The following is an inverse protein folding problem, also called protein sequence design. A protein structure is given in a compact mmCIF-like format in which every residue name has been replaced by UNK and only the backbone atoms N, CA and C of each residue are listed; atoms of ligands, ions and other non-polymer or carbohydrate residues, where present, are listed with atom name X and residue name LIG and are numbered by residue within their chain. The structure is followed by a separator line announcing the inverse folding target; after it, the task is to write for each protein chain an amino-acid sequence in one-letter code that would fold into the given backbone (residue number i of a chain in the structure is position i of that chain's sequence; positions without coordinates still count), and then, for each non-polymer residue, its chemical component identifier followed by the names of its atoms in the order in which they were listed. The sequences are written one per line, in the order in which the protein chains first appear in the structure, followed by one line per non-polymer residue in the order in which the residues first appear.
data_IF_667805386663
#
_entry.id   IF_667805386663
#
_cell.length_a   1.000
_cell.length_b   1.000
_cell.length_c   1.000
_cell.angle_alpha   90.00
_cell.angle_beta   90.00
_cell.angle_gamma   90.00
#
_symmetry.space_group_name_H-M   'P 1'
#
loop_
_entity.id
_entity.type
_entity.pdbx_description
1 polymer ?
#
# COMPACT_ATOMS: atom_id res chain seq x y z
N UNK A 1 -51.51 13.25 -62.09
CA UNK A 1 -51.96 13.32 -61.38
C UNK A 1 -50.69 12.98 -59.97
N UNK A 2 -50.84 13.59 -58.60
CA UNK A 2 -49.31 13.20 -58.01
C UNK A 2 -50.59 12.26 -57.00
N UNK A 3 -49.85 10.99 -56.38
CA UNK A 3 -50.50 10.28 -55.62
C UNK A 3 -48.90 10.68 -53.91
N UNK A 4 -49.18 11.44 -53.06
CA UNK A 4 -47.85 12.16 -52.25
C UNK A 4 -48.82 10.54 -51.15
N UNK A 5 -47.59 9.70 -50.76
CA UNK A 5 -47.68 8.76 -49.68
C UNK A 5 -47.67 9.39 -48.44
N UNK A 6 -48.43 9.60 -47.73
CA UNK A 6 -48.21 10.50 -46.37
C UNK A 6 -48.13 9.56 -45.06
N UNK A 7 -46.33 9.30 -44.97
CA UNK A 7 -45.98 8.34 -43.65
C UNK A 7 -46.10 9.43 -42.50
N UNK A 8 -47.16 8.51 -41.81
CA UNK A 8 -47.41 9.87 -40.56
C UNK A 8 -46.04 9.00 -39.91
N UNK A 9 -45.22 9.97 -39.27
CA UNK A 9 -44.40 10.01 -38.54
C UNK A 9 -45.38 10.15 -36.66
N UNK A 10 -45.31 8.52 -36.04
CA UNK A 10 -45.66 8.17 -34.74
C UNK A 10 -44.25 8.02 -34.23
N UNK A 11 -43.31 9.29 -33.12
CA UNK A 11 -42.49 8.78 -32.27
C UNK A 11 -43.14 7.94 -31.50
N UNK A 12 -43.29 6.70 -31.21
CA UNK A 12 -43.31 5.76 -30.22
C UNK A 12 -41.78 6.29 -29.25
N UNK A 13 -42.75 6.40 -28.09
CA UNK A 13 -41.94 6.35 -27.04
C UNK A 13 -41.25 5.76 -26.70
N UNK A 14 -40.14 5.03 -26.98
CA UNK A 14 -39.00 4.59 -26.67
C UNK A 14 -38.22 5.06 -25.00
N UNK A 15 -38.98 5.99 -24.63
CA UNK A 15 -38.77 5.99 -22.97
C UNK A 15 -38.39 4.08 -22.70
N UNK A 16 -37.17 3.88 -21.68
CA UNK A 16 -37.13 2.33 -20.95
C UNK A 16 -36.49 1.73 -21.95
N UNK A 17 -35.07 2.26 -22.05
CA UNK A 17 -33.94 1.38 -22.25
C UNK A 17 -32.65 1.81 -21.82
N UNK A 18 -32.55 3.03 -21.20
CA UNK A 18 -31.99 3.40 -20.20
C UNK A 18 -31.72 2.18 -18.80
N UNK A 19 -31.71 1.02 -19.33
CA UNK A 19 -31.59 0.28 -18.06
C UNK A 19 -30.28 1.12 -17.25
N UNK A 20 -30.92 1.29 -16.05
CA UNK A 20 -30.12 1.63 -15.04
C UNK A 20 -29.23 0.44 -14.51
N UNK A 21 -27.90 0.46 -14.95
CA UNK A 21 -26.85 -0.11 -14.45
C UNK A 21 -26.82 -0.42 -12.89
N UNK A 22 -27.96 -0.44 -12.45
CA UNK A 22 -27.82 -0.98 -10.77
C UNK A 22 -26.40 -1.48 -10.72
N UNK A 23 -25.16 -0.98 -10.88
CA UNK A 23 -23.86 -1.31 -10.34
C UNK A 23 -24.27 -1.89 -8.72
N UNK A 24 -24.35 -2.98 -8.63
CA UNK A 24 -24.47 -3.37 -7.19
C UNK A 24 -23.46 -2.63 -6.34
N UNK A 25 -23.60 -2.91 -4.81
CA UNK A 25 -22.97 -2.04 -4.03
C UNK A 25 -21.22 -2.83 -4.55
N UNK A 26 -20.52 -1.85 -4.85
CA UNK A 26 -18.63 -1.88 -4.95
C UNK A 26 -18.29 -2.28 -3.87
N UNK A 27 -18.23 -3.59 -3.51
CA UNK A 27 -17.71 -4.28 -2.84
C UNK A 27 -16.09 -4.04 -2.57
N UNK A 28 -15.93 -3.02 -1.86
CA UNK A 28 -14.42 -2.68 -1.34
C UNK A 28 -13.90 -3.79 0.13
N UNK A 29 -12.68 -3.81 -0.67
CA UNK A 29 -11.46 -4.48 0.75
C UNK A 29 -10.49 -3.77 1.65
N UNK A 30 -10.39 -3.78 2.47
CA UNK A 30 -8.83 -3.50 2.82
C UNK A 30 -7.78 -4.31 2.76
N UNK A 31 -6.59 -3.32 2.10
CA UNK A 31 -5.07 -4.01 2.53
C UNK A 31 -4.23 -3.48 3.85
N UNK A 32 -4.25 -4.59 4.46
CA UNK A 32 -3.19 -4.15 5.44
C UNK A 32 -1.80 -3.80 4.95
N UNK A 33 -0.82 -2.82 5.67
CA UNK A 33 0.34 -2.63 4.82
C UNK A 33 1.46 -2.47 6.00
N UNK A 34 2.47 -3.03 5.84
CA UNK A 34 3.58 -3.00 7.32
C UNK A 34 4.96 -2.46 7.17
N UNK A 35 5.38 -1.75 7.74
CA UNK A 35 6.81 -1.42 7.43
C UNK A 35 7.59 -2.09 8.54
N UNK A 36 8.16 -3.26 8.07
CA UNK A 36 8.82 -3.92 9.81
C UNK A 36 10.25 -4.21 9.77
N UNK A 37 10.85 -4.52 11.09
CA UNK A 37 11.91 -4.54 10.97
C UNK A 37 12.85 -5.62 11.03
N UNK A 38 13.72 -5.76 10.32
CA UNK A 38 14.74 -7.11 9.48
C UNK A 38 14.07 -7.43 8.86
N UNK A 39 14.19 -8.75 8.58
CA UNK A 39 14.20 -9.27 6.77
C UNK A 39 12.74 -9.86 6.84
N UNK A 40 11.99 -10.58 8.16
CA UNK A 40 11.26 -11.70 8.27
C UNK A 40 9.49 -11.27 8.98
N UNK A 41 8.60 -12.05 8.60
CA UNK A 41 7.13 -11.71 8.94
C UNK A 41 7.11 -11.32 10.41
N UNK A 42 7.94 -12.08 11.02
CA UNK A 42 7.46 -12.34 12.53
C UNK A 42 8.66 -11.49 12.96
N UNK A 43 8.80 -10.26 12.45
CA UNK A 43 9.94 -9.18 12.91
C UNK A 43 9.06 -7.97 13.42
N UNK A 44 9.04 -7.09 14.52
CA UNK A 44 8.75 -6.38 14.79
C UNK A 44 8.22 -5.43 13.62
N UNK A 45 6.65 -4.86 14.07
CA UNK A 45 6.56 -3.85 12.92
C UNK A 45 6.60 -2.42 13.62
N UNK A 46 7.33 -1.75 12.61
CA UNK A 46 7.71 -0.28 12.97
C UNK A 46 6.64 0.71 12.49
N UNK A 47 5.40 0.63 11.45
CA UNK A 47 4.22 1.04 10.69
C UNK A 47 3.74 0.40 10.19
N UNK A 48 2.40 0.88 10.84
CA UNK A 48 0.86 0.19 9.99
C UNK A 48 0.36 1.31 9.06
N UNK A 49 -0.51 0.47 7.54
CA UNK A 49 -1.41 1.80 7.65
C UNK A 49 -2.10 0.75 6.30
N UNK A 50 -3.56 1.17 6.02
CA UNK A 50 -4.70 0.77 5.45
C UNK A 50 -5.15 1.09 3.89
N UNK A 51 -5.12 0.30 3.58
CA UNK A 51 -5.70 1.42 1.88
C UNK A 51 -6.76 0.23 1.22
N UNK A 52 -8.04 1.30 1.08
CA UNK A 52 -9.29 0.63 0.85
C UNK A 52 -9.22 0.52 -0.96
N UNK A 53 -9.16 -0.76 -1.54
CA UNK A 53 -9.38 -1.02 -2.49
C UNK A 53 -10.93 -1.59 -3.44
N UNK A 54 -11.56 -1.27 -4.47
CA UNK A 54 -12.99 -1.20 -4.54
C UNK A 54 -12.88 -2.43 -6.10
N UNK A 55 -13.66 -2.92 -6.49
CA UNK A 55 -13.99 -4.21 -7.40
C UNK A 55 -14.70 -3.42 -8.31
N UNK A 56 -15.27 -3.38 -9.80
CA UNK A 56 -15.92 -3.33 -10.68
C UNK A 56 -17.53 -4.29 -10.23
N UNK A 57 -17.91 -4.25 -11.12
CA UNK A 57 -19.68 -5.09 -11.15
C UNK A 57 -19.31 -6.44 -10.61
N UNK A 58 -19.68 -6.65 -9.31
CA UNK A 58 -19.58 -8.25 -8.60
C UNK A 58 -18.86 -8.13 -7.82
N UNK A 59 -18.06 -7.07 -7.32
CA UNK A 59 -17.40 -7.08 -6.05
C UNK A 59 -16.34 -7.90 -6.26
N UNK A 60 -14.89 -6.92 -5.45
CA UNK A 60 -13.76 -7.83 -5.24
C UNK A 60 -13.27 -8.86 -4.45
N UNK A 61 -13.01 -9.90 -5.12
CA UNK A 61 -13.18 -10.96 -4.46
C UNK A 61 -11.82 -10.56 -3.81
N UNK A 62 -11.01 -11.65 -2.41
CA UNK A 62 -10.26 -12.00 -1.49
C UNK A 62 -8.92 -11.77 -2.18
N UNK A 63 -8.75 -12.77 -3.21
CA UNK A 63 -7.33 -13.20 -3.97
C UNK A 63 -7.04 -11.77 -5.17
N UNK A 64 -8.40 -10.92 -5.28
CA UNK A 64 -8.41 -9.70 -6.50
C UNK A 64 -8.06 -8.46 -5.59
N UNK A 65 -8.22 -8.71 -4.75
CA UNK A 65 -7.92 -7.47 -3.31
C UNK A 65 -6.51 -7.52 -3.05
N UNK A 66 -5.62 -8.99 -2.95
CA UNK A 66 -4.32 -9.36 -2.33
C UNK A 66 -3.63 -9.03 -3.61
N UNK A 67 -3.80 -9.40 -5.24
CA UNK A 67 -3.31 -8.91 -6.44
C UNK A 67 -2.87 -7.24 -6.10
N UNK A 68 -3.86 -6.68 -5.58
CA UNK A 68 -3.32 -4.98 -5.86
C UNK A 68 -2.19 -4.81 -4.77
N UNK A 69 -1.85 -5.55 -3.36
CA UNK A 69 -1.19 -5.02 -2.46
C UNK A 69 0.13 -4.78 -3.36
N UNK A 70 0.89 -5.04 -4.24
CA UNK A 70 1.65 -4.71 -4.47
C UNK A 70 1.73 -3.28 -4.69
N UNK A 71 0.91 -2.50 -5.87
CA UNK A 71 0.85 -1.42 -6.07
C UNK A 71 0.62 -0.40 -5.09
N UNK A 72 -0.45 -1.25 -4.27
CA UNK A 72 -1.21 -0.10 -3.23
C UNK A 72 -0.13 0.18 -1.94
N UNK A 73 0.14 -1.09 -1.72
CA UNK A 73 1.65 -0.93 -0.02
C UNK A 73 2.19 -0.04 -0.62
N UNK A 74 2.54 0.82 -1.43
CA UNK A 74 3.68 1.67 -1.38
C UNK A 74 4.37 2.26 -0.62
N UNK A 75 5.42 1.76 -0.09
CA UNK A 75 6.09 3.14 0.83
C UNK A 75 7.49 3.26 0.08
N UNK A 76 7.73 4.18 -0.42
CA UNK A 76 8.90 5.13 -0.87
C UNK A 76 9.63 4.92 0.44
N UNK A 77 11.10 3.58 0.39
CA UNK A 77 11.63 3.50 1.54
C UNK A 77 12.46 4.57 1.43
N UNK A 78 13.07 5.30 0.42
CA UNK A 78 13.78 6.38 0.00
C UNK A 78 13.32 7.84 0.64
N UNK A 79 11.88 8.15 0.78
CA UNK A 79 11.85 8.93 1.95
C UNK A 79 12.19 9.04 3.47
N UNK A 80 13.32 10.69 3.39
CA UNK A 80 13.34 10.86 5.02
C UNK A 80 13.12 11.10 5.73
N UNK A 81 11.47 11.34 5.85
CA UNK A 81 10.57 11.21 6.86
C UNK A 81 10.22 9.30 7.14
N UNK A 82 10.43 8.47 5.92
CA UNK A 82 10.09 7.13 6.54
C UNK A 82 11.10 6.44 7.29
N UNK A 83 12.28 6.95 6.73
CA UNK A 83 13.85 6.48 7.37
C UNK A 83 14.02 7.15 8.68
N UNK A 84 13.74 8.20 8.89
CA UNK A 84 13.88 8.83 10.25
C UNK A 84 12.52 8.33 10.95
N UNK A 85 11.16 8.24 10.76
CA UNK A 85 10.66 7.24 11.51
C UNK A 85 11.36 5.83 11.95
N UNK A 86 11.97 4.89 11.58
CA UNK A 86 12.44 3.69 11.54
C UNK A 86 13.91 3.90 12.45
N UNK A 87 14.42 5.40 12.74
CA UNK A 87 15.24 5.56 13.14
C UNK A 87 14.91 6.19 14.83
N UNK A 88 13.71 7.08 14.73
CA UNK A 88 13.20 7.35 15.82
C UNK A 88 12.66 5.98 17.25
N UNK A 89 12.08 5.20 16.05
CA UNK A 89 11.54 3.50 16.40
C UNK A 89 12.95 2.95 17.67
N UNK A 90 14.15 2.99 17.26
CA UNK A 90 15.24 2.67 17.60
C UNK A 90 16.11 3.59 18.56
N UNK A 91 15.31 5.10 19.03
CA UNK A 91 16.16 5.85 19.46
C UNK A 91 17.04 5.34 20.83
N UNK A 92 16.64 4.42 21.71
CA UNK A 92 17.19 3.74 23.09
C UNK A 92 18.46 3.33 22.02
N UNK A 93 18.68 2.70 20.61
CA UNK A 93 19.85 2.25 20.96
C UNK A 93 20.70 3.18 19.69
N UNK A 94 20.22 3.91 19.16
CA UNK A 94 20.91 4.74 18.38
C UNK A 94 22.04 5.56 18.87
N UNK A 95 23.35 5.48 18.21
CA UNK A 95 24.81 5.48 18.73
C UNK A 95 24.92 7.73 18.55
N UNK A 96 25.87 7.64 19.17
CA UNK A 96 26.64 8.81 18.54
C UNK A 96 27.20 9.00 17.55
N UNK A 97 27.45 10.18 17.05
CA UNK A 97 28.49 10.26 15.47
C UNK A 97 29.65 10.17 16.88
N UNK A 98 30.72 9.00 15.54
CA UNK A 98 30.52 8.86 14.23
C UNK A 98 30.10 7.12 14.25
N UNK A 99 29.65 6.57 15.31
CA UNK A 99 28.82 5.37 14.78
C UNK A 99 27.56 5.37 14.63
N UNK A 100 27.18 4.18 13.68
CA UNK A 100 26.03 4.09 13.42
C UNK A 100 25.36 3.38 13.51
N UNK A 101 24.14 3.31 14.15
CA UNK A 101 22.93 1.49 13.97
C UNK A 101 22.60 1.78 12.09
N UNK A 102 22.69 0.34 11.80
CA UNK A 102 22.12 -0.32 10.81
C UNK A 102 21.31 -0.88 10.85
N UNK A 103 19.47 -0.32 10.42
CA UNK A 103 18.60 -1.24 10.75
C UNK A 103 18.01 -1.62 9.60
N UNK A 104 17.59 -2.97 9.20
CA UNK A 104 17.08 -3.23 7.98
C UNK A 104 15.74 -3.35 8.17
N UNK A 105 15.03 -2.75 7.53
CA UNK A 105 13.63 -2.89 7.31
C UNK A 105 12.77 -3.39 5.92
N UNK A 106 11.89 -3.86 5.86
CA UNK A 106 11.07 -4.49 4.91
C UNK A 106 9.32 -4.30 5.29
N UNK A 107 9.20 -3.95 3.53
CA UNK A 107 8.19 -3.20 3.75
C UNK A 107 6.79 -4.63 3.33
N UNK A 108 5.75 -4.98 3.42
CA UNK A 108 5.05 -5.67 3.84
C UNK A 108 3.40 -5.48 3.32
N UNK A 109 2.64 -6.40 2.56
CA UNK A 109 1.08 -6.05 2.90
C UNK A 109 0.46 -7.27 2.57
N UNK A 110 -0.69 -7.27 2.95
CA UNK A 110 -1.91 -8.46 2.49
C UNK A 110 -3.05 -7.85 2.18
N UNK A 111 -4.11 -8.61 1.72
CA UNK A 111 -5.62 -7.91 2.05
C UNK A 111 -6.31 -8.49 3.55
N UNK A 112 -7.00 -7.71 3.67
CA UNK A 112 -7.63 -7.79 5.71
C UNK A 112 -8.08 -9.19 5.43
N UNK A 113 -8.51 -9.86 4.57
CA UNK A 113 -8.87 -11.05 4.42
C UNK A 113 -8.25 -12.40 4.35
N UNK A 114 -7.19 -12.27 4.51
CA UNK A 114 -6.28 -13.15 4.32
C UNK A 114 -5.67 -12.94 5.86
N UNK A 115 -5.71 -14.91 5.70
CA UNK A 115 -5.00 -15.36 6.89
C UNK A 115 -3.48 -14.29 7.33
N UNK A 116 -3.22 -14.56 8.51
CA UNK A 116 -1.81 -14.18 8.66
C UNK A 116 -0.79 -15.48 8.89
N UNK A 117 -1.23 -16.82 8.54
CA UNK A 117 -0.21 -17.70 8.50
C UNK A 117 -0.32 -18.59 7.22
N UNK A 118 -1.25 -18.07 6.15
CA UNK A 118 -1.51 -18.13 4.50
C UNK A 118 0.30 -18.49 3.99
N UNK A 119 0.61 -19.17 3.43
CA UNK A 119 1.55 -18.83 2.42
C UNK A 119 1.73 -18.27 1.44
N UNK A 120 0.58 -17.30 1.42
CA UNK A 120 0.72 -16.06 0.40
C UNK A 120 1.50 -14.96 1.09
N UNK A 121 2.04 -15.42 1.78
CA UNK A 121 3.03 -14.18 2.93
C UNK A 121 3.11 -13.21 1.94
N UNK A 122 3.64 -12.60 1.38
CA UNK A 122 3.90 -11.75 0.12
C UNK A 122 4.50 -11.59 -0.99
N UNK A 123 4.91 -12.92 -1.34
CA UNK A 123 5.24 -13.45 -2.76
C UNK A 123 5.69 -14.63 -2.71
N UNK A 124 5.22 -15.87 -3.90
CA UNK A 124 5.75 -17.11 -4.76
C UNK A 124 7.08 -16.94 -5.22
N UNK A 125 8.00 -18.26 -4.50
CA UNK A 125 9.13 -18.07 -5.32
C UNK A 125 9.48 -17.99 -6.85
N UNK A 126 8.05 -18.51 -7.43
CA UNK A 126 8.17 -18.41 -9.25
C UNK A 126 7.76 -17.37 -9.54
N UNK A 127 7.23 -16.12 -9.48
CA UNK A 127 6.94 -14.78 -9.76
C UNK A 127 6.61 -13.85 -8.84
N UNK A 128 8.01 -13.04 -9.39
CA UNK A 128 8.66 -12.00 -9.13
C UNK A 128 8.14 -10.96 -7.41
N UNK A 129 9.16 -10.85 -6.82
CA UNK A 129 8.16 -12.12 -5.75
C UNK A 129 8.52 -11.29 -4.46
N UNK A 130 9.60 -10.75 -3.71
CA UNK A 130 10.33 -10.03 -2.85
C UNK A 130 10.02 -9.11 -2.52
N UNK A 131 10.13 -9.06 -0.71
CA UNK A 131 9.39 -7.79 -0.83
C UNK A 131 10.57 -6.94 -0.07
N UNK A 132 10.24 -5.24 -0.94
CA UNK A 132 11.76 -4.66 -0.97
C UNK A 132 12.23 -4.64 0.63
N UNK A 133 13.18 -4.26 0.60
CA UNK A 133 14.26 -4.97 2.08
C UNK A 133 15.10 -3.51 1.96
N UNK A 134 15.36 -2.99 2.94
CA UNK A 134 16.44 -1.18 2.70
C UNK A 134 17.43 -1.04 3.66
N UNK A 135 18.41 -1.10 4.00
CA UNK A 135 19.39 -0.51 4.93
C UNK A 135 19.18 0.80 5.48
N UNK A 136 18.51 1.07 6.72
CA UNK A 136 18.83 2.61 7.26
C UNK A 136 19.52 2.89 8.39
N UNK A 137 20.31 3.84 8.02
CA UNK A 137 21.32 3.87 9.21
C UNK A 137 20.88 5.43 9.97
N UNK A 138 21.68 4.94 11.06
CA UNK A 138 20.46 5.69 12.15
C UNK A 138 21.67 6.08 13.12
N UNK A 139 21.87 7.90 13.37
CA UNK A 139 22.89 8.17 14.25
C UNK A 139 22.39 9.43 14.63
N UNK A 140 22.93 9.67 16.33
CA UNK A 140 22.83 10.99 17.12
C UNK A 140 23.96 11.78 16.60
N UNK A 141 23.43 12.96 16.47
CA UNK A 141 24.44 14.35 16.60
C UNK A 141 24.18 15.54 17.01
N UNK A 142 24.65 15.77 18.14
CA UNK A 142 24.73 17.39 18.04
C UNK A 142 25.57 18.36 17.64
N UNK A 143 25.44 19.35 16.98
CA UNK A 143 26.12 20.34 16.43
C UNK A 143 27.33 20.96 17.44
N UNK A 144 26.90 20.92 18.64
CA UNK A 144 26.73 21.68 19.54
C UNK A 144 26.80 20.61 21.14
N UNK A 145 27.54 20.78 21.85
CA UNK A 145 27.58 20.10 22.83
C UNK A 145 26.60 20.39 24.06
N UNK A 146 26.07 21.45 24.05
CA UNK A 146 25.27 22.14 25.43
C UNK A 146 23.84 21.64 24.49
N UNK A 147 23.38 21.23 23.44
CA UNK A 147 22.63 20.81 22.47
C UNK A 147 22.15 19.54 22.35
N UNK A 148 20.73 19.03 23.00
CA UNK A 148 20.42 18.07 22.88
C UNK A 148 20.41 17.38 21.46
N UNK A 149 21.32 15.63 21.91
CA UNK A 149 21.34 15.17 19.99
C UNK A 149 20.06 15.34 19.36
N UNK A 150 20.35 15.40 18.20
CA UNK A 150 18.79 14.75 17.38
C UNK A 150 19.24 13.54 16.48
N UNK A 151 18.32 12.67 16.25
CA UNK A 151 18.57 11.57 15.67
C UNK A 151 18.74 12.04 14.01
N UNK A 152 19.40 11.51 13.22
CA UNK A 152 19.29 11.69 11.35
C UNK A 152 19.12 9.97 10.71
N UNK A 153 18.82 10.33 10.12
CA UNK A 153 19.22 9.47 8.58
C UNK A 153 20.28 9.64 7.69
N UNK A 154 21.18 8.50 7.74
CA UNK A 154 22.29 8.38 6.81
C UNK A 154 22.09 7.55 5.87
N UNK A 155 22.70 7.89 4.67
CA UNK A 155 23.09 7.06 3.60
C UNK A 155 24.08 5.79 4.49
N UNK A 156 23.59 4.75 3.95
CA UNK A 156 24.11 3.21 4.01
C UNK A 156 24.25 3.01 2.70
#
# INVERSE_FOLDING_TARGET
MKTIILIALLPLLANEAFGFLKFGPWNCRNLACFLKEGQTIHSRTLKTWKYRTCGSIGGLSCSAANDRVASRCQSDLNNAGIQLQVCNAKKANVPNWPNKLTVWVTKMGKADCMSNNANNFWMDKDHHGVPKKRAVCCTKYSPLPWLPAKIYNLPC
#
